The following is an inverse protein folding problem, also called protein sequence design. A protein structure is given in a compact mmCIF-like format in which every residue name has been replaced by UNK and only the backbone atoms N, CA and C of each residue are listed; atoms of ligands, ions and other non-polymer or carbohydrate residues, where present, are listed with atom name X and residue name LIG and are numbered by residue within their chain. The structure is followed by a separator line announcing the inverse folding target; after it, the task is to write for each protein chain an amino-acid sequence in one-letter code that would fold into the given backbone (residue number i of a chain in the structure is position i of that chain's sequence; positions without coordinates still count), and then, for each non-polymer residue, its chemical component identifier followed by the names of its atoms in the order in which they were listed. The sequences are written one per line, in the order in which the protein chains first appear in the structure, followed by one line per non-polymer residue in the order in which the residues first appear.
data_IF_595666073156
#
_entry.id   IF_595666073156
#
_cell.length_a   1.000
_cell.length_b   1.000
_cell.length_c   1.000
_cell.angle_alpha   90.00
_cell.angle_beta   90.00
_cell.angle_gamma   90.00
#
_symmetry.space_group_name_H-M   'P 1'
#
loop_
_entity.id
_entity.type
_entity.pdbx_description
1 polymer ?
#
# COMPACT_ATOMS: atom_id res chain seq x y z
N UNK A 1 -27.36 -78.24 -9.65
CA UNK A 1 -27.86 -79.27 -8.84
C UNK A 1 -28.29 -78.24 -7.52
N UNK A 2 -29.38 -77.86 -6.65
CA UNK A 2 -29.79 -77.11 -5.76
C UNK A 2 -30.54 -75.76 -5.77
N UNK A 3 -31.52 -75.96 -5.76
CA UNK A 3 -32.94 -75.10 -5.73
C UNK A 3 -32.88 -73.90 -4.88
N UNK A 4 -33.73 -72.86 -5.63
CA UNK A 4 -34.52 -71.59 -5.05
C UNK A 4 -35.29 -72.35 -3.97
N UNK A 5 -35.61 -71.67 -2.69
CA UNK A 5 -36.88 -71.69 -2.59
C UNK A 5 -37.47 -70.05 -2.27
N UNK A 6 -38.75 -69.47 -3.08
CA UNK A 6 -39.95 -69.31 -2.45
C UNK A 6 -40.26 -67.99 -1.90
N UNK A 7 -40.95 -67.46 -2.97
CA UNK A 7 -41.43 -65.72 -2.37
C UNK A 7 -42.41 -66.05 -1.00
N UNK A 8 -42.40 -65.05 -0.43
CA UNK A 8 -42.94 -64.70 0.52
C UNK A 8 -43.68 -62.50 0.32
N UNK A 9 -45.53 -62.67 0.91
CA UNK A 9 -45.84 -61.71 0.62
C UNK A 9 -46.07 -60.21 1.14
N UNK A 10 -46.22 -59.13 0.25
CA UNK A 10 -46.80 -57.70 0.53
C UNK A 10 -47.69 -57.76 1.54
N UNK A 11 -47.38 -57.13 2.43
CA UNK A 11 -48.13 -55.90 3.18
C UNK A 11 -47.72 -55.77 4.84
N UNK A 12 -47.43 -54.38 4.55
CA UNK A 12 -47.00 -53.58 5.80
C UNK A 12 -46.97 -51.65 5.81
N UNK A 13 -48.32 -51.29 5.65
CA UNK A 13 -48.00 -49.65 5.69
C UNK A 13 -47.52 -48.88 7.19
N UNK A 14 -46.12 -48.63 6.73
CA UNK A 14 -45.64 -48.00 7.65
C UNK A 14 -44.20 -47.27 6.95
N UNK A 15 -44.68 -46.26 5.80
CA UNK A 15 -43.34 -45.84 5.20
C UNK A 15 -43.50 -44.25 5.97
N UNK A 16 -42.72 -43.88 6.73
CA UNK A 16 -42.63 -42.57 7.05
C UNK A 16 -41.64 -42.10 6.13
N UNK A 17 -41.99 -41.18 5.38
CA UNK A 17 -41.12 -40.11 4.44
C UNK A 17 -40.65 -39.42 5.04
N UNK A 18 -39.03 -40.00 5.25
CA UNK A 18 -38.23 -38.78 5.53
C UNK A 18 -37.74 -37.84 4.71
N UNK A 19 -38.61 -36.80 4.81
CA UNK A 19 -38.35 -35.50 3.61
C UNK A 19 -36.84 -35.23 3.93
N UNK A 20 -36.20 -35.29 2.39
CA UNK A 20 -35.07 -35.07 2.31
C UNK A 20 -34.67 -33.41 2.30
N UNK A 21 -34.13 -33.16 2.87
CA UNK A 21 -33.63 -31.76 3.05
C UNK A 21 -32.58 -31.47 2.11
N UNK A 22 -32.91 -30.21 1.39
CA UNK A 22 -31.92 -30.84 0.04
C UNK A 22 -30.23 -30.52 0.58
N UNK A 23 -29.11 -31.16 0.23
CA UNK A 23 -27.84 -31.00 0.70
C UNK A 23 -27.23 -30.20 0.47
N UNK A 24 -27.68 -29.40 -0.68
CA UNK A 24 -27.40 -27.53 -1.00
C UNK A 24 -27.38 -26.87 -0.02
N UNK A 25 -28.71 -26.52 1.06
CA UNK A 25 -28.50 -25.96 2.14
C UNK A 25 -28.04 -26.47 3.27
N UNK A 26 -27.02 -27.27 3.57
CA UNK A 26 -26.66 -27.43 4.81
C UNK A 26 -25.25 -27.55 4.30
N UNK A 27 -24.75 -27.63 2.74
CA UNK A 27 -23.35 -27.28 2.77
C UNK A 27 -23.00 -25.58 3.10
N UNK A 28 -24.22 -24.93 2.00
CA UNK A 28 -24.22 -23.11 2.69
C UNK A 28 -23.91 -23.03 4.00
N UNK A 29 -24.73 -23.33 5.17
CA UNK A 29 -24.63 -22.72 6.55
C UNK A 29 -23.26 -23.80 7.06
N UNK A 30 -22.75 -24.82 6.06
CA UNK A 30 -21.13 -24.93 6.87
C UNK A 30 -20.04 -24.04 6.44
N UNK A 31 -20.32 -23.46 5.22
CA UNK A 31 -19.69 -22.47 4.82
C UNK A 31 -19.86 -21.26 5.46
N UNK A 32 -20.71 -21.08 6.23
CA UNK A 32 -20.62 -19.83 6.50
C UNK A 32 -20.48 -19.87 7.61
N UNK A 33 -20.59 -20.74 8.79
CA UNK A 33 -20.28 -21.13 9.80
C UNK A 33 -18.64 -21.22 10.10
N UNK A 34 -17.80 -22.12 8.81
CA UNK A 34 -16.76 -22.07 9.26
C UNK A 34 -15.89 -20.89 8.76
N UNK A 35 -16.63 -19.95 7.73
CA UNK A 35 -16.12 -18.57 7.32
C UNK A 35 -16.50 -17.54 8.79
N UNK A 36 -16.99 -17.94 9.23
CA UNK A 36 -18.12 -16.78 10.52
C UNK A 36 -16.73 -17.67 11.88
N UNK A 37 -16.50 -18.46 11.97
CA UNK A 37 -14.86 -19.56 12.93
C UNK A 37 -14.11 -18.83 12.37
N UNK A 38 -13.42 -18.82 11.04
CA UNK A 38 -12.51 -18.45 10.52
C UNK A 38 -12.02 -16.76 10.63
N UNK A 39 -12.77 -16.03 10.65
CA UNK A 39 -12.89 -14.21 10.66
C UNK A 39 -12.89 -14.27 12.10
N UNK A 40 -13.97 -15.16 13.39
CA UNK A 40 -13.58 -14.91 14.87
C UNK A 40 -11.92 -15.24 15.13
N UNK A 41 -11.50 -16.64 14.82
CA UNK A 41 -10.17 -16.63 15.38
C UNK A 41 -8.86 -15.27 14.85
N UNK A 42 -9.16 -15.49 13.37
CA UNK A 42 -8.64 -14.04 13.12
C UNK A 42 -8.34 -13.06 13.54
N UNK A 43 -9.58 -12.08 13.68
CA UNK A 43 -9.86 -11.34 14.59
C UNK A 43 -9.51 -11.17 16.26
N UNK A 44 -9.26 -12.93 16.99
CA UNK A 44 -8.36 -12.92 18.49
C UNK A 44 -6.91 -12.76 18.21
N UNK A 45 -6.52 -13.35 16.91
CA UNK A 45 -5.03 -13.62 16.50
C UNK A 45 -4.58 -12.17 16.13
N UNK A 46 -5.41 -11.49 15.92
CA UNK A 46 -5.20 -9.86 15.13
C UNK A 46 -4.51 -8.90 16.78
N UNK A 47 -5.84 -9.32 17.44
CA UNK A 47 -5.61 -8.14 19.21
C UNK A 47 -4.77 -8.64 19.18
N UNK A 48 -3.83 -9.89 19.90
CA UNK A 48 -2.76 -10.50 20.21
C UNK A 48 -1.56 -9.87 19.72
N UNK A 49 -1.49 -9.90 18.24
CA UNK A 49 -0.32 -9.22 17.11
C UNK A 49 -0.38 -7.62 17.25
N UNK A 50 -1.86 -7.24 17.60
CA UNK A 50 -1.67 -5.85 17.85
C UNK A 50 -0.86 -5.38 18.83
N UNK A 51 -1.49 -6.16 20.08
CA UNK A 51 -1.00 -5.67 21.68
C UNK A 51 0.34 -5.38 21.36
N UNK A 52 1.48 -6.76 20.92
CA UNK A 52 2.94 -7.08 21.06
C UNK A 52 3.45 -6.03 19.94
N UNK A 53 2.76 -5.62 18.52
CA UNK A 53 3.58 -4.58 17.81
C UNK A 53 3.30 -3.28 18.37
N UNK A 54 2.54 -2.76 18.75
CA UNK A 54 2.07 -1.77 20.09
C UNK A 54 3.27 -1.61 20.87
N UNK A 55 3.87 -2.82 21.38
CA UNK A 55 4.84 -2.40 22.67
C UNK A 55 6.07 -3.22 21.58
N UNK A 56 6.36 -3.09 21.12
CA UNK A 56 8.21 -3.75 20.05
C UNK A 56 7.85 -2.78 19.56
N UNK A 57 7.00 -2.51 18.09
CA UNK A 57 7.66 -1.73 17.18
C UNK A 57 7.19 -0.17 17.06
N UNK A 58 6.29 0.59 18.53
CA UNK A 58 5.82 1.71 18.29
C UNK A 58 5.23 2.12 17.35
N UNK A 59 4.29 1.42 16.66
CA UNK A 59 3.23 2.01 15.65
C UNK A 59 2.03 2.60 16.24
N UNK A 60 1.92 3.68 16.29
CA UNK A 60 0.43 4.02 17.08
C UNK A 60 -0.75 3.18 16.44
N UNK A 61 -1.19 2.67 17.38
CA UNK A 61 -2.69 2.21 17.37
C UNK A 61 -4.11 2.49 16.72
N UNK A 62 -4.36 2.35 16.05
CA UNK A 62 -5.83 2.66 15.39
C UNK A 62 -7.09 1.45 15.03
N UNK A 63 -7.96 1.67 15.50
CA UNK A 63 -8.73 0.94 14.71
C UNK A 63 -9.11 1.13 13.34
N UNK A 64 -8.71 -0.17 12.54
CA UNK A 64 -9.13 0.12 11.32
C UNK A 64 -10.15 -0.76 10.72
N UNK A 65 -11.05 0.29 9.76
CA UNK A 65 -12.53 0.36 9.56
C UNK A 65 -12.54 -0.15 8.13
N UNK A 66 -13.46 -1.11 7.72
CA UNK A 66 -13.43 -1.10 6.17
C UNK A 66 -13.33 -0.37 4.92
N UNK A 67 -13.56 1.27 5.35
CA UNK A 67 -13.95 2.33 4.91
C UNK A 67 -12.15 2.89 4.70
N UNK A 68 -11.57 2.85 5.72
CA UNK A 68 -10.42 3.33 5.78
C UNK A 68 -9.40 2.74 4.48
N UNK A 69 -8.50 3.94 4.02
CA UNK A 69 -7.67 3.67 2.83
C UNK A 69 -6.52 3.92 3.22
N UNK A 70 -5.00 3.23 2.92
CA UNK A 70 -4.28 3.12 3.14
C UNK A 70 -3.20 3.27 1.66
N UNK A 71 -1.99 4.31 2.18
CA UNK A 71 -0.89 4.67 1.13
C UNK A 71 -0.20 4.31 1.50
N UNK A 72 0.71 2.67 1.30
CA UNK A 72 1.98 2.91 1.34
C UNK A 72 2.91 2.69 0.37
N UNK A 73 4.17 2.44 0.16
CA UNK A 73 5.02 2.78 -0.37
C UNK A 73 6.31 2.89 0.52
N UNK A 74 7.46 2.08 -0.44
CA UNK A 74 8.84 2.56 0.01
C UNK A 74 8.74 3.71 -0.13
N UNK A 75 9.97 4.29 1.21
CA UNK A 75 9.88 6.04 0.73
C UNK A 75 10.49 6.35 -0.97
N UNK A 76 10.27 7.67 -1.16
CA UNK A 76 10.36 7.89 -2.16
C UNK A 76 10.42 7.56 -3.85
N UNK A 77 9.00 6.67 -3.93
CA UNK A 77 8.27 6.09 -4.44
C UNK A 77 7.04 7.05 -4.88
N UNK A 78 6.92 8.17 -4.88
CA UNK A 78 5.92 8.99 -5.49
C UNK A 78 4.40 9.18 -4.52
N UNK A 79 4.48 8.45 -2.84
CA UNK A 79 3.81 9.03 -2.28
C UNK A 79 2.64 10.06 -1.99
N UNK A 80 3.79 11.21 -2.23
CA UNK A 80 3.55 12.76 -1.86
C UNK A 80 2.41 12.97 -3.17
N UNK A 81 3.09 12.94 -4.25
CA UNK A 81 2.29 13.16 -5.69
C UNK A 81 0.74 12.44 -5.60
N UNK A 82 0.54 10.92 -4.93
CA UNK A 82 -0.50 10.67 -4.77
C UNK A 82 -1.38 11.21 -3.87
N UNK A 83 -0.89 11.42 -3.01
CA UNK A 83 -1.51 12.36 -1.67
C UNK A 83 -1.93 13.26 -1.78
N UNK A 84 -1.57 14.35 -3.21
CA UNK A 84 -1.88 15.78 -3.43
C UNK A 84 -3.21 15.33 -4.23
N UNK A 85 -3.27 14.74 -5.17
CA UNK A 85 -4.33 13.74 -6.12
C UNK A 85 -5.33 13.99 -5.37
N UNK A 86 -5.14 12.51 -4.11
CA UNK A 86 -6.36 12.62 -3.47
C UNK A 86 -6.75 13.41 -2.35
N UNK A 87 -6.21 14.05 -1.91
CA UNK A 87 -6.08 15.03 -1.10
C UNK A 87 -7.76 15.88 -2.18
N UNK A 88 -7.27 16.94 -3.24
CA UNK A 88 -7.99 17.57 -4.40
C UNK A 88 -9.50 16.38 -4.28
N UNK A 89 -9.61 15.54 -4.89
CA UNK A 89 -10.51 14.53 -5.06
C UNK A 89 -11.46 14.53 -4.41
N UNK A 90 -10.57 14.21 -2.48
CA UNK A 90 -11.20 14.12 -1.56
C UNK A 90 -12.03 15.52 -0.65
N UNK A 91 -11.55 16.42 -0.71
CA UNK A 91 -11.65 17.96 -0.27
C UNK A 91 -11.72 18.86 -1.10
N UNK A 92 -11.37 18.81 -2.40
CA UNK A 92 -11.58 19.98 -3.38
C UNK A 92 -10.55 20.45 -2.89
N UNK A 93 -9.70 20.69 -2.57
CA UNK A 93 -8.26 21.39 -1.82
C UNK A 93 -7.07 21.00 -2.08
N UNK A 94 -6.42 22.11 -2.74
CA UNK A 94 -5.25 22.10 -3.04
C UNK A 94 -4.51 22.09 -1.92
N UNK A 95 -3.15 21.67 -1.10
CA UNK A 95 -2.24 22.07 -0.06
C UNK A 95 -1.65 22.62 -0.56
N UNK A 96 -1.73 24.06 0.26
CA UNK A 96 -0.40 24.77 -0.16
C UNK A 96 0.46 24.70 1.31
N UNK A 97 0.28 24.50 2.15
CA UNK A 97 0.93 23.54 2.63
C UNK A 97 1.50 21.90 3.23
N UNK A 98 2.63 21.48 3.86
CA UNK A 98 2.65 20.20 3.95
C UNK A 98 2.04 19.84 5.60
N UNK A 99 1.90 20.62 6.24
CA UNK A 99 0.88 20.53 7.50
C UNK A 99 -0.39 20.09 6.88
N UNK A 100 -1.17 21.38 6.41
CA UNK A 100 -2.82 20.42 5.45
C UNK A 100 -2.69 19.47 4.56
N UNK A 101 -1.57 18.61 4.30
CA UNK A 101 -1.42 17.25 3.20
C UNK A 101 -1.64 16.60 4.66
N UNK A 102 -0.53 16.44 5.86
CA UNK A 102 -0.60 15.87 7.35
C UNK A 102 -1.73 15.66 7.75
N UNK A 103 -2.57 16.93 8.15
CA UNK A 103 -4.04 17.08 8.64
C UNK A 103 -5.07 16.21 7.97
N UNK A 104 -5.26 15.92 6.59
CA UNK A 104 -5.89 15.59 5.83
C UNK A 104 -5.42 13.95 5.61
N UNK A 105 -4.76 13.74 5.35
CA UNK A 105 -3.89 12.42 5.27
C UNK A 105 -2.48 12.15 6.14
N UNK A 106 -2.81 11.64 7.02
CA UNK A 106 -2.10 11.52 7.88
C UNK A 106 -0.65 10.63 8.27
N UNK A 107 0.63 10.39 8.36
CA UNK A 107 1.38 9.87 8.14
C UNK A 107 1.51 8.78 9.39
N UNK A 108 1.13 7.51 9.60
CA UNK A 108 0.79 6.43 10.79
C UNK A 108 1.98 6.50 11.56
N UNK A 109 3.25 6.56 11.06
CA UNK A 109 4.27 5.98 11.97
C UNK A 109 5.18 7.25 12.20
N UNK A 110 4.25 8.43 12.31
CA UNK A 110 5.04 9.64 13.18
C UNK A 110 4.35 9.70 14.52
N UNK A 111 5.14 10.61 15.30
CA UNK A 111 4.63 10.76 16.55
C UNK A 111 3.37 11.37 16.82
N UNK A 112 2.89 12.21 15.78
CA UNK A 112 1.71 13.17 15.57
C UNK A 112 0.62 12.38 15.11
N UNK A 113 0.91 11.43 14.76
CA UNK A 113 -0.57 10.47 14.24
C UNK A 113 -1.55 10.92 15.06
N UNK A 114 -1.77 10.56 16.34
CA UNK A 114 -2.77 10.24 17.08
C UNK A 114 -3.57 11.58 17.06
N UNK A 115 -3.35 12.82 17.49
CA UNK A 115 -3.36 14.32 17.16
C UNK A 115 -4.01 14.60 16.12
N UNK A 116 -3.45 14.05 14.93
CA UNK A 116 -3.85 14.51 13.94
C UNK A 116 -4.97 13.87 12.93
N UNK A 117 -4.89 12.46 13.62
CA UNK A 117 -6.38 11.46 13.15
C UNK A 117 -7.36 12.11 14.26
N UNK A 118 -7.40 12.38 15.49
CA UNK A 118 -8.50 13.17 15.88
C UNK A 118 -8.64 14.49 15.41
N UNK A 119 -8.57 14.96 14.79
CA UNK A 119 -8.92 16.29 14.08
C UNK A 119 -9.38 16.35 12.31
N UNK A 120 -8.81 15.12 11.75
CA UNK A 120 -9.58 14.42 10.66
C UNK A 120 -11.27 14.79 10.40
N UNK A 121 -11.33 15.73 9.25
CA UNK A 121 -13.07 15.83 9.39
C UNK A 121 -13.61 14.60 8.96
N UNK A 122 -14.85 14.73 8.85
CA UNK A 122 -15.77 13.45 8.62
C UNK A 122 -15.52 13.13 7.27
N UNK A 123 -15.56 12.14 6.56
CA UNK A 123 -15.62 11.63 5.44
C UNK A 123 -14.64 10.51 5.49
N UNK A 124 -14.45 10.17 3.83
CA UNK A 124 -13.58 9.35 3.85
C UNK A 124 -11.84 9.12 4.33
N UNK A 125 -11.33 8.53 5.18
CA UNK A 125 -10.28 8.47 5.86
C UNK A 125 -9.10 7.93 4.93
N UNK A 126 -7.99 8.58 4.40
CA UNK A 126 -6.63 8.44 4.19
C UNK A 126 -5.62 8.50 5.11
N UNK A 127 -5.24 7.71 5.31
CA UNK A 127 -3.66 7.43 5.80
C UNK A 127 -1.94 7.06 5.15
N UNK A 128 -0.92 7.27 5.27
CA UNK A 128 0.30 7.18 4.85
C UNK A 128 1.08 6.66 5.41
N UNK A 129 1.94 6.22 4.80
CA UNK A 129 3.07 4.96 5.76
C UNK A 129 4.25 4.34 5.02
N UNK A 130 5.42 4.26 5.22
CA UNK A 130 6.54 3.37 4.37
C UNK A 130 6.56 2.19 5.40
N UNK A 131 5.92 1.83 6.25
CA UNK A 131 5.98 0.17 7.02
C UNK A 131 6.15 -0.91 6.18
N UNK A 132 6.61 -2.19 6.46
CA UNK A 132 6.49 -3.11 5.80
C UNK A 132 5.26 -3.98 6.04
N UNK A 133 4.81 -4.82 4.68
CA UNK A 133 3.26 -5.49 5.10
C UNK A 133 3.05 -5.91 6.40
N UNK A 134 2.25 -5.18 6.90
CA UNK A 134 1.26 -5.88 8.04
C UNK A 134 -0.24 -6.59 7.62
N UNK A 135 -0.85 -7.66 8.08
CA UNK A 135 -2.46 -8.37 7.29
C UNK A 135 -3.56 -7.25 8.15
N UNK A 136 -2.75 -6.85 9.21
CA UNK A 136 -3.83 -5.76 10.55
C UNK A 136 -4.47 -4.31 8.97
N UNK A 137 -3.90 -3.89 8.38
CA UNK A 137 -4.47 -2.99 7.14
C UNK A 137 -5.01 -3.13 5.95
N UNK A 138 -5.08 -4.48 5.72
CA UNK A 138 -5.96 -4.77 5.27
C UNK A 138 -7.71 -5.51 5.28
N UNK A 139 -7.76 -5.20 6.63
CA UNK A 139 -9.29 -4.73 7.32
C UNK A 139 -9.82 -3.43 6.24
N UNK A 140 -9.12 -2.72 5.58
CA UNK A 140 -9.12 -1.42 5.47
C UNK A 140 -8.74 -1.62 4.00
N UNK A 141 -8.59 -0.82 2.68
CA UNK A 141 -8.36 -0.77 1.47
C UNK A 141 -6.92 -0.48 1.57
N UNK A 142 -5.73 -1.21 0.46
CA UNK A 142 -4.30 -0.75 0.74
C UNK A 142 -3.80 -0.34 -0.72
N UNK A 143 -3.68 0.81 -0.70
CA UNK A 143 -2.39 0.85 -2.07
C UNK A 143 -1.37 1.01 -1.49
N UNK A 144 -0.25 0.35 -2.70
CA UNK A 144 0.89 0.23 -2.66
C UNK A 144 1.15 0.70 -3.42
N UNK A 145 2.39 1.62 -3.63
CA UNK A 145 2.46 2.29 -4.67
C UNK A 145 4.47 1.85 -4.43
N UNK A 146 4.59 1.40 -5.71
CA UNK A 146 6.28 0.74 -6.03
C UNK A 146 6.47 1.41 -6.83
N UNK A 147 7.76 1.94 -7.04
CA UNK A 147 9.01 2.10 -7.96
C UNK A 147 10.18 1.60 -8.36
N UNK A 148 10.88 1.74 -9.34
CA UNK A 148 12.42 0.91 -9.80
C UNK A 148 13.03 0.93 -8.35
N UNK A 149 13.52 0.42 -7.49
CA UNK A 149 14.72 0.74 -6.58
C UNK A 149 15.74 1.55 -6.63
N UNK A 150 16.02 1.00 -7.98
CA UNK A 150 17.14 1.88 -8.71
C UNK A 150 17.50 3.33 -8.35
N UNK A 151 16.15 3.87 -9.06
CA UNK A 151 15.37 5.61 -8.77
C UNK A 151 14.99 6.03 -7.79
N UNK A 152 14.53 4.94 -6.85
CA UNK A 152 14.72 5.19 -5.70
C UNK A 152 15.78 5.50 -4.76
N UNK A 153 16.54 4.63 -4.94
CA UNK A 153 17.88 5.35 -4.40
C UNK A 153 18.88 6.32 -4.67
N UNK A 154 18.68 7.13 -5.93
CA UNK A 154 18.98 7.98 -6.52
C UNK A 154 18.16 9.13 -5.97
N UNK A 155 16.77 8.97 -6.17
CA UNK A 155 16.15 10.02 -5.39
C UNK A 155 16.74 10.01 -3.85
N UNK A 156 16.83 9.06 -2.84
CA UNK A 156 16.95 8.89 -1.69
C UNK A 156 18.51 9.17 -1.21
N UNK A 157 19.02 9.16 -2.28
CA UNK A 157 20.84 10.21 -1.91
C UNK A 157 20.61 11.25 -2.10
N UNK A 158 19.73 12.07 -2.93
CA UNK A 158 19.44 13.34 -2.91
C UNK A 158 18.88 13.99 -1.83
N UNK A 159 17.55 13.17 -1.50
CA UNK A 159 17.13 13.53 -0.20
C UNK A 159 18.02 13.52 0.89
N UNK A 160 18.60 12.73 1.34
CA UNK A 160 19.88 12.56 2.31
C UNK A 160 20.73 13.85 1.92
N UNK A 161 21.38 13.57 1.00
CA UNK A 161 22.08 15.19 0.80
C UNK A 161 21.36 16.48 0.92
N UNK A 162 20.53 17.16 0.82
CA UNK A 162 20.16 17.96 0.59
C UNK A 162 19.28 18.54 2.04
N UNK A 163 18.46 17.38 2.58
CA UNK A 163 17.95 17.43 3.59
C UNK A 163 18.43 17.22 5.16
N UNK A 164 19.13 16.00 4.89
CA UNK A 164 19.83 15.50 5.85
C UNK A 164 21.04 15.64 6.16
N UNK A 165 22.07 16.53 5.40
CA UNK A 165 23.36 16.52 5.07
C UNK A 165 24.19 15.35 5.30
N UNK A 166 23.72 14.73 4.43
CA UNK A 166 24.79 13.35 4.12
C UNK A 166 25.51 14.23 3.09
N UNK A 167 27.20 13.51 3.55
CA UNK A 167 27.98 13.72 3.18
C UNK A 167 28.85 12.82 1.98
N UNK A 168 28.50 11.63 2.23
CA UNK A 168 28.96 11.04 1.76
C UNK A 168 29.24 10.82 0.10
N UNK A 169 29.60 10.16 -1.17
CA UNK A 169 29.16 9.60 -2.26
C UNK A 169 27.92 8.75 -2.43
N UNK A 170 27.33 8.47 -3.91
CA UNK A 170 26.60 7.73 -4.29
C UNK A 170 27.08 6.24 -3.98
N UNK A 171 28.55 5.70 -4.33
CA UNK A 171 29.11 4.73 -3.88
C UNK A 171 28.73 4.56 -2.34
N UNK A 172 29.52 4.75 -1.65
CA UNK A 172 28.99 4.85 -0.43
C UNK A 172 27.19 4.73 0.24
N UNK A 173 26.29 5.68 -0.52
CA UNK A 173 25.30 5.80 0.08
C UNK A 173 24.39 4.50 -0.70
N UNK A 174 25.09 4.16 -1.63
CA UNK A 174 24.26 2.91 -2.99
C UNK A 174 24.57 1.35 -1.52
N UNK A 175 25.90 1.11 -0.80
CA UNK A 175 26.14 0.08 0.06
C UNK A 175 25.26 0.16 1.28
N UNK A 176 24.97 1.52 1.91
CA UNK A 176 24.00 1.91 3.16
C UNK A 176 22.05 0.93 2.74
N UNK A 177 22.24 1.93 1.45
CA UNK A 177 20.80 1.53 1.28
C UNK A 177 20.36 -0.01 0.62
N UNK A 178 21.37 -0.33 0.28
CA UNK A 178 21.01 -2.17 -0.01
C UNK A 178 21.68 -2.91 0.89
N UNK A 179 22.00 -2.15 1.80
CA UNK A 179 22.63 -3.06 3.67
C UNK A 179 21.03 -2.95 4.69
N UNK A 180 19.84 -1.99 4.41
CA UNK A 180 18.51 -1.79 4.55
C UNK A 180 19.13 -0.88 6.19
N UNK A 181 20.29 0.70 5.86
CA UNK A 181 20.77 1.14 6.69
C UNK A 181 19.46 2.32 7.04
N UNK A 182 18.38 2.23 6.59
CA UNK A 182 17.21 3.01 6.55
C UNK A 182 16.12 2.25 7.10
N UNK A 183 15.56 3.39 7.85
CA UNK A 183 14.31 2.87 8.93
C UNK A 183 13.40 1.75 8.36
N UNK A 184 13.46 1.71 7.14
CA UNK A 184 12.61 0.62 6.65
C UNK A 184 12.92 -0.54 6.20
N UNK A 185 13.98 -0.60 6.22
CA UNK A 185 14.21 -1.77 5.64
C UNK A 185 15.31 -1.62 4.25
N UNK A 186 15.63 -2.66 3.46
CA UNK A 186 16.20 -2.32 2.72
C UNK A 186 15.04 -2.76 1.49
N UNK A 187 15.29 -1.73 0.29
CA UNK A 187 13.89 -1.27 -0.70
C UNK A 187 13.38 -3.13 -1.11
N UNK A 188 13.91 -4.17 -1.44
CA UNK A 188 14.03 -5.53 -1.58
C UNK A 188 12.94 -6.12 -0.47
N UNK A 189 13.56 -6.44 0.83
CA UNK A 189 12.96 -6.77 2.29
C UNK A 189 11.52 -5.72 2.66
N UNK A 190 11.16 -4.34 2.16
CA UNK A 190 9.98 -3.76 2.38
C UNK A 190 9.05 -4.15 1.05
N UNK A 191 9.20 -4.24 -0.40
CA UNK A 191 8.65 -4.41 -1.30
C UNK A 191 8.23 -5.68 -1.45
N UNK A 192 9.28 -6.37 -1.31
CA UNK A 192 8.58 -8.28 -1.54
C UNK A 192 7.80 -8.30 -0.74
N UNK A 193 7.72 -7.71 0.73
CA UNK A 193 6.64 -8.04 1.72
C UNK A 193 4.86 -7.61 1.23
N UNK A 194 4.94 -7.00 0.77
CA UNK A 194 3.72 -6.12 -0.11
C UNK A 194 3.34 -7.43 -1.38
N UNK A 195 4.49 -7.03 -2.27
CA UNK A 195 3.68 -7.89 -3.41
C UNK A 195 3.68 -9.17 -3.25
N UNK A 196 4.24 -10.14 -2.56
CA UNK A 196 3.73 -11.64 -1.90
C UNK A 196 1.77 -11.24 -1.58
N UNK A 197 1.19 -9.75 -1.47
CA UNK A 197 -0.24 -10.23 -1.37
C UNK A 197 -1.11 -9.29 -2.01
N UNK A 198 -0.56 -8.81 -3.54
CA UNK A 198 -1.10 -8.00 -4.54
C UNK A 198 -2.08 -9.00 -4.78
N UNK A 199 -2.65 -10.61 -4.46
CA UNK A 199 -4.08 -11.18 -5.01
C UNK A 199 -4.73 -10.88 -3.80
N UNK A 200 -4.96 -9.88 -3.00
CA UNK A 200 -5.79 -9.73 -1.56
C UNK A 200 -6.63 -8.79 -2.75
N UNK A 201 -8.25 -9.25 -1.96
CA UNK A 201 -9.33 -8.09 -2.70
C UNK A 201 -9.08 -6.64 -2.43
N UNK A 202 -8.74 -6.25 -1.03
CA UNK A 202 -8.34 -5.12 -0.51
C UNK A 202 -7.09 -4.25 -0.65
N UNK A 203 -6.01 -4.83 -1.52
CA UNK A 203 -5.22 -4.26 -2.05
C UNK A 203 -4.96 -4.27 -3.52
N UNK A 204 -4.39 -2.96 -3.77
CA UNK A 204 -4.18 -2.60 -4.97
C UNK A 204 -2.54 -2.32 -5.06
N UNK A 205 -1.47 -2.86 -6.14
CA UNK A 205 -0.06 -2.58 -6.46
C UNK A 205 -0.12 -1.54 -7.47
N UNK A 206 0.26 -0.40 -7.72
CA UNK A 206 0.32 0.87 -8.19
C UNK A 206 2.06 1.00 -8.84
N UNK A 207 2.56 0.56 -10.03
CA UNK A 207 3.50 1.15 -10.25
C UNK A 207 3.82 2.84 -10.43
N UNK A 208 4.75 3.38 -9.67
CA UNK A 208 5.18 4.62 -10.14
C UNK A 208 5.11 5.39 -11.50
N UNK A 209 5.75 4.52 -12.27
CA UNK A 209 5.96 4.91 -13.89
C UNK A 209 4.36 4.42 -14.84
N UNK A 210 3.77 3.41 -14.50
CA UNK A 210 2.33 3.79 -14.90
C UNK A 210 1.73 5.40 -14.37
N UNK A 211 1.73 5.71 -13.24
CA UNK A 211 1.03 6.77 -12.34
C UNK A 211 1.50 7.85 -13.62
N UNK A 212 2.68 7.91 -13.71
CA UNK A 212 3.88 8.34 -14.39
C UNK A 212 3.63 9.03 -16.11
N UNK A 213 3.51 7.70 -16.70
CA UNK A 213 2.80 7.99 -18.04
C UNK A 213 1.49 8.15 -18.81
N UNK A 214 0.37 7.53 -17.59
CA UNK A 214 -0.58 7.76 -17.74
C UNK A 214 -1.57 7.91 -16.49
N UNK A 215 -1.57 8.67 -16.04
CA UNK A 215 -1.84 9.56 -14.43
C UNK A 215 -3.40 9.42 -14.28
N UNK A 216 -4.14 9.39 -15.75
CA UNK A 216 -5.33 9.75 -15.97
C UNK A 216 -6.25 8.08 -15.66
N UNK A 217 -5.92 7.32 -16.56
CA UNK A 217 -6.23 5.74 -16.31
C UNK A 217 -5.35 5.07 -14.78
N UNK A 218 -4.51 5.77 -14.45
CA UNK A 218 -4.34 5.23 -13.43
C UNK A 218 -4.80 5.82 -12.05
N UNK A 219 -5.33 7.11 -12.39
CA UNK A 219 -6.01 7.46 -11.18
C UNK A 219 -7.21 6.92 -10.99
N UNK A 220 -8.33 6.91 -12.27
CA UNK A 220 -9.44 6.56 -12.48
C UNK A 220 -9.54 5.40 -11.50
N UNK A 221 -8.62 4.35 -11.99
CA UNK A 221 -8.39 2.72 -11.70
C UNK A 221 -8.29 3.14 -9.50
N UNK A 222 -7.40 3.96 -9.23
CA UNK A 222 -6.83 4.23 -7.88
C UNK A 222 -8.52 4.95 -7.35
N UNK A 223 -9.15 5.56 -7.70
CA UNK A 223 -10.52 5.87 -7.20
C UNK A 223 -11.47 4.87 -7.27
N UNK A 224 -11.73 4.56 -8.37
CA UNK A 224 -12.89 2.58 -8.63
C UNK A 224 -12.13 2.23 -7.10
N UNK A 225 -11.11 1.58 -6.81
CA UNK A 225 -10.91 0.58 -6.29
C UNK A 225 -10.73 1.80 -4.50
N UNK A 226 -10.73 2.80 -4.37
CA UNK A 226 -11.02 3.53 -3.20
C UNK A 226 -12.20 3.65 -2.77
N UNK A 227 -13.07 3.81 -3.86
CA UNK A 227 -14.65 3.80 -3.78
C UNK A 227 -14.63 4.94 -3.52
N UNK A 228 -14.18 6.12 -4.35
CA UNK A 228 -14.34 7.45 -4.73
C UNK A 228 -15.00 7.63 -5.89
N UNK A 229 -16.13 8.47 -5.71
CA UNK A 229 -17.13 8.94 -6.65
C UNK A 229 -16.48 10.02 -7.31
N UNK A 230 -16.13 10.12 -8.63
CA UNK A 230 -15.54 11.72 -8.92
C UNK A 230 -15.93 11.36 -10.72
N UNK A 231 -16.22 12.38 -11.42
CA UNK A 231 -16.22 12.59 -12.68
C UNK A 231 -14.94 12.51 -13.56
N UNK A 232 -14.74 12.63 -14.92
CA UNK A 232 -13.59 12.63 -15.60
C UNK A 232 -13.35 14.07 -15.59
N UNK A 233 -13.92 15.32 -15.15
CA UNK A 233 -13.36 16.90 -15.11
C UNK A 233 -12.65 17.02 -13.94
N UNK A 234 -13.57 15.91 -13.00
CA UNK A 234 -12.42 16.58 -11.39
C UNK A 234 -11.62 15.89 -11.01
N UNK A 235 -10.92 14.42 -11.84
CA UNK A 235 -10.67 13.66 -11.88
C UNK A 235 -8.59 14.07 -12.53
N UNK A 236 -9.18 15.24 -14.25
CA UNK A 236 -8.48 15.62 -14.71
C UNK A 236 -7.92 16.83 -14.00
N UNK A 237 -8.83 17.37 -13.19
CA UNK A 237 -8.60 18.69 -12.64
C UNK A 237 -7.58 18.41 -11.12
N UNK A 238 -7.75 17.48 -10.78
CA UNK A 238 -7.08 16.82 -9.13
C UNK A 238 -5.22 16.51 -9.89
N UNK A 239 -5.48 16.21 -11.27
CA UNK A 239 -3.82 15.94 -11.51
C UNK A 239 -3.52 16.74 -11.76
N UNK A 240 -4.15 17.67 -12.58
CA UNK A 240 -3.27 19.15 -13.05
C UNK A 240 -3.22 20.19 -12.00
N UNK A 241 -3.86 20.02 -10.79
CA UNK A 241 -3.93 20.88 -9.77
C UNK A 241 -2.33 19.98 -9.15
N UNK A 242 -1.92 18.95 -9.26
CA UNK A 242 -0.90 18.21 -8.24
C UNK A 242 0.27 18.16 -9.30
N UNK A 243 0.16 19.03 -9.84
CA UNK A 243 1.46 18.82 -10.98
C UNK A 243 3.06 19.14 -9.68
N UNK A 244 3.83 19.14 -10.78
CA UNK A 244 5.25 18.79 -9.66
C UNK A 244 6.22 19.96 -9.17
N UNK A 245 5.78 21.18 -9.54
CA UNK A 245 5.90 22.56 -9.43
C UNK A 245 4.99 23.35 -8.41
N UNK A 246 4.20 22.67 -8.08
CA UNK A 246 2.89 23.05 -7.38
C UNK A 246 3.39 22.01 -5.63
N UNK A 247 3.52 20.54 -6.20
CA UNK A 247 4.15 19.90 -4.73
C UNK A 247 5.49 20.47 -4.62
N UNK A 248 6.18 21.06 -5.43
CA UNK A 248 7.60 21.17 -5.18
C UNK A 248 7.02 22.51 -4.47
N UNK A 249 5.99 23.71 -4.51
CA UNK A 249 5.91 24.60 -3.76
C UNK A 249 5.54 24.05 -2.29
N UNK A 250 4.54 23.07 -2.11
CA UNK A 250 3.94 22.78 -0.65
C UNK A 250 5.54 21.90 -0.13
N UNK A 251 6.37 21.52 -0.75
CA UNK A 251 7.38 20.66 0.09
C UNK A 251 8.24 21.68 0.35
N UNK A 252 8.57 22.75 -0.20
CA UNK A 252 9.33 23.86 -0.17
C UNK A 252 8.89 24.77 1.05
N UNK A 253 7.78 24.98 1.43
CA UNK A 253 7.66 25.59 2.65
C UNK A 253 7.41 24.52 3.97
N UNK A 254 7.38 23.13 3.72
CA UNK A 254 7.51 22.60 5.22
C UNK A 254 9.44 22.62 5.64
N UNK A 255 9.99 22.48 4.15
CA UNK A 255 11.30 21.96 4.27
C UNK A 255 12.07 23.76 4.88
N UNK A 256 11.69 24.67 4.31
CA UNK A 256 12.05 25.78 5.43
C UNK A 256 11.56 26.04 6.80
N UNK A 257 10.38 25.48 7.09
CA UNK A 257 10.15 25.58 8.42
C UNK A 257 11.01 24.52 9.41
N UNK A 258 11.46 23.37 9.02
CA UNK A 258 12.30 22.87 9.39
C UNK A 258 14.17 23.44 9.94
N UNK A 259 14.10 24.55 9.21
CA UNK A 259 15.01 25.71 10.04
C UNK A 259 16.19 25.03 8.64
N UNK A 260 15.74 24.04 7.79
CA UNK A 260 17.04 23.80 6.49
C UNK A 260 16.94 24.69 5.60
N UNK A 261 18.14 25.14 4.83
CA UNK A 261 18.49 25.70 3.67
C UNK A 261 17.93 24.85 2.58
N UNK A 262 17.05 24.86 1.72
CA UNK A 262 16.28 24.33 0.53
C UNK A 262 17.63 24.46 -0.62
N UNK A 263 18.96 23.69 -0.67
CA UNK A 263 20.11 23.90 -1.66
C UNK A 263 19.52 22.93 -2.72
N UNK A 264 18.66 23.53 -3.78
CA UNK A 264 18.16 22.74 -4.88
C UNK A 264 17.18 21.75 -5.11
N UNK A 265 16.29 21.40 -6.03
CA UNK A 265 14.90 20.56 -5.76
C UNK A 265 15.57 19.07 -5.85
N UNK A 266 14.42 18.27 -4.90
CA UNK A 266 13.95 17.30 -5.60
C UNK A 266 13.81 17.42 -6.98
N UNK A 267 14.57 16.87 -7.58
CA UNK A 267 14.47 16.31 -9.68
C UNK A 267 13.70 16.97 -10.05
N UNK A 268 13.18 18.16 -10.60
CA UNK A 268 12.30 18.91 -11.51
C UNK A 268 10.89 18.23 -11.57
N UNK A 269 11.63 16.72 -12.51
CA UNK A 269 10.72 16.19 -13.19
C UNK A 269 10.64 14.70 -12.57
N UNK A 270 10.87 14.16 -11.31
CA UNK A 270 10.74 12.71 -10.90
C UNK A 270 11.53 12.42 -11.63
N UNK A 271 12.01 12.38 -12.47
CA UNK A 271 13.39 11.59 -13.67
C UNK A 271 14.77 11.51 -12.83
N UNK A 272 14.98 10.58 -12.28
CA UNK A 272 15.88 10.14 -11.85
C UNK A 272 15.80 8.81 -13.27
N UNK A 273 16.65 8.95 -13.89
CA UNK A 273 17.30 7.78 -14.77
C UNK A 273 18.52 7.15 -14.28
N UNK A 274 18.24 6.37 -13.73
CA UNK A 274 19.20 5.31 -13.48
C UNK A 274 20.23 4.78 -14.55
N UNK A 275 19.79 4.72 -15.34
CA UNK A 275 20.78 4.53 -16.64
C UNK A 275 21.99 5.05 -16.82
N UNK A 276 21.65 6.25 -16.48
CA UNK A 276 22.56 7.42 -16.78
C UNK A 276 23.73 8.02 -16.08
N UNK A 277 23.43 7.18 -14.56
CA UNK A 277 23.82 7.73 -13.13
C UNK A 277 24.57 6.52 -12.72
N UNK A 278 24.18 5.39 -12.64
CA UNK A 278 24.82 4.14 -12.09
C UNK A 278 26.02 3.34 -12.68
N UNK A 279 27.20 3.01 -12.69
CA UNK A 279 27.62 2.18 -13.01
C UNK A 279 27.47 1.17 -13.49
N UNK A 280 27.46 -0.04 -14.42
CA UNK A 280 27.40 -1.39 -14.75
C UNK A 280 27.62 -2.52 -13.20
N UNK A 281 28.77 -2.18 -12.71
CA UNK A 281 28.63 -2.54 -11.76
C UNK A 281 27.72 -2.33 -10.43
N UNK A 282 27.49 -1.19 -9.98
CA UNK A 282 26.34 -0.88 -9.40
C UNK A 282 24.76 -1.16 -9.54
N UNK A 283 25.09 -1.57 -10.62
CA UNK A 283 23.62 -1.72 -11.48
C UNK A 283 23.57 -3.19 -11.38
N UNK A 284 24.69 -3.83 -11.68
CA UNK A 284 24.49 -5.48 -11.43
C UNK A 284 24.60 -5.72 -9.95
N UNK A 285 25.26 -5.72 -8.84
CA UNK A 285 25.14 -5.42 -7.70
C UNK A 285 23.61 -5.47 -6.77
N UNK A 286 23.05 -4.08 -7.29
CA UNK A 286 21.68 -4.41 -7.13
C UNK A 286 20.55 -5.35 -7.89
N UNK A 287 20.56 -5.95 -8.89
CA UNK A 287 20.15 -6.58 -9.68
C UNK A 287 20.64 -7.82 -8.86
N UNK A 288 21.73 -8.39 -8.57
CA UNK A 288 22.32 -9.43 -7.90
C UNK A 288 21.25 -9.77 -6.47
N UNK A 289 20.94 -8.61 -6.14
CA UNK A 289 20.77 -8.67 -5.03
C UNK A 289 18.71 -8.79 -4.72
N UNK A 290 18.15 -8.07 -6.12
CA UNK A 290 16.52 -7.70 -6.35
C UNK A 290 16.58 -8.25 -7.62
N UNK A 291 17.06 -9.59 -8.41
CA UNK A 291 16.28 -9.69 -9.38
C UNK A 291 15.34 -10.04 -9.62
N UNK A 292 14.87 -11.14 -9.16
CA UNK A 292 13.15 -11.79 -8.77
C UNK A 292 12.23 -10.91 -8.92
N UNK A 293 12.42 -10.14 -8.22
CA UNK A 293 11.68 -9.21 -7.48
C UNK A 293 11.33 -7.97 -9.01
N UNK A 294 12.67 -7.69 -9.40
CA UNK A 294 12.56 -6.43 -10.73
C UNK A 294 11.51 -7.48 -12.11
N UNK A 295 12.32 -8.45 -12.15
CA UNK A 295 11.35 -9.29 -12.79
C UNK A 295 10.11 -9.07 -12.44
N UNK A 296 9.40 -10.06 -11.29
CA UNK A 296 8.04 -9.98 -10.94
C UNK A 296 7.52 -8.51 -11.17
N UNK A 297 7.82 -7.50 -10.88
CA UNK A 297 7.40 -5.75 -10.95
C UNK A 297 7.63 -5.56 -12.73
N UNK A 298 8.42 -6.29 -13.72
CA UNK A 298 8.36 -6.13 -15.33
C UNK A 298 9.28 -4.71 -14.81
N UNK A 299 10.34 -4.65 -14.20
CA UNK A 299 11.62 -4.10 -14.15
C UNK A 299 12.70 -4.55 -15.31
N UNK A 300 13.00 -3.92 -16.16
CA UNK A 300 14.57 -3.85 -16.78
C UNK A 300 15.24 -4.04 -15.74
N UNK A 301 16.53 -5.16 -16.30
CA UNK A 301 18.11 -5.52 -15.70
C UNK A 301 18.84 -4.60 -16.06
N UNK A 302 18.75 -4.08 -17.65
CA UNK A 302 19.69 -3.60 -18.21
C UNK A 302 19.32 -2.00 -18.31
#
# INVERSE_FOLDING_TARGET
MFREPDSLPSNCPCALTLASVPARQAAHGATHLMKALQNRIWRGARKVRRDLRHRVLGVPWMDVKPDDRFLFSYPRSGNTWLRHILQHLTFESVPTEYEELEDLLPTIDTLEFQSRMAKMPDGPRFFKSHLPYSPYFLDGKVIYIVRDGRDVMLSYFDYQRKLHGYKGNLESFSKKFMNGWLRYGTWKSNVSTWVAHTNHPNMLLVRFEDLRSDPFSTMRGIAEFSGLTCDETQLRSAIEASSVDKIHATMRSWIFAQGTEFKGGVSADGETNWRGVLSKEQNGLFVDQARELLEALSYPLE
#
